data_IF_799493106719
#
_entry.id   IF_799493106719
#
_cell.length_a   1.000
_cell.length_b   1.000
_cell.length_c   1.000
_cell.angle_alpha   90.00
_cell.angle_beta   90.00
_cell.angle_gamma   90.00
#
_symmetry.space_group_name_H-M   'P 1'
#
loop_
_entity.id
_entity.type
_entity.pdbx_description
1 polymer ?
#
# COMPACT_ATOMS: atom_id res chain seq x y z
N UNK A 1 7.03 -22.26 -69.09
CA UNK A 1 8.24 -23.16 -68.56
C UNK A 1 8.46 -23.05 -67.30
N UNK A 2 8.63 -24.24 -66.40
CA UNK A 2 9.41 -24.63 -65.08
C UNK A 2 9.92 -23.55 -64.03
N UNK A 3 10.13 -23.85 -62.83
CA UNK A 3 9.62 -24.85 -61.76
C UNK A 3 9.09 -23.80 -60.48
N UNK A 4 8.09 -24.68 -59.82
CA UNK A 4 8.60 -25.54 -58.90
C UNK A 4 9.32 -25.73 -57.82
N UNK A 5 9.37 -25.05 -56.66
CA UNK A 5 9.74 -25.19 -55.45
C UNK A 5 9.04 -25.78 -54.18
N UNK A 6 9.70 -26.66 -53.95
CA UNK A 6 8.69 -27.57 -52.83
C UNK A 6 9.22 -27.17 -51.33
N UNK A 7 9.06 -27.01 -50.33
CA UNK A 7 9.43 -26.83 -48.99
C UNK A 7 9.12 -27.43 -48.19
N UNK A 8 10.37 -28.52 -47.68
CA UNK A 8 10.34 -29.64 -47.23
C UNK A 8 9.93 -29.45 -45.65
N UNK A 9 9.25 -29.49 -45.00
CA UNK A 9 9.22 -29.31 -43.73
C UNK A 9 9.43 -30.45 -42.73
N UNK A 10 10.62 -30.04 -42.61
CA UNK A 10 11.17 -31.71 -41.57
C UNK A 10 10.72 -31.37 -39.53
N UNK A 11 9.67 -31.96 -39.19
CA UNK A 11 9.23 -31.73 -37.85
C UNK A 11 9.88 -32.46 -37.18
N UNK A 12 10.81 -32.17 -36.64
CA UNK A 12 11.52 -32.67 -35.19
C UNK A 12 10.61 -33.04 -34.29
N UNK A 13 10.48 -33.96 -33.53
CA UNK A 13 9.14 -34.23 -32.44
C UNK A 13 10.77 -34.31 -31.10
N UNK A 14 10.85 -33.32 -30.42
CA UNK A 14 11.44 -34.01 -29.20
C UNK A 14 10.68 -34.03 -27.96
N UNK A 15 10.23 -35.14 -27.85
CA UNK A 15 9.63 -34.83 -26.63
C UNK A 15 10.20 -34.67 -25.24
N UNK A 16 9.09 -33.61 -24.58
CA UNK A 16 9.09 -33.33 -23.33
C UNK A 16 8.28 -34.18 -22.60
N UNK A 17 9.52 -34.47 -21.68
CA UNK A 17 9.03 -35.82 -20.39
C UNK A 17 8.45 -34.18 -19.66
N UNK A 18 6.73 -34.33 -19.95
CA UNK A 18 6.14 -34.08 -18.73
C UNK A 18 6.44 -33.75 -17.22
N UNK A 19 7.59 -33.29 -16.53
CA UNK A 19 7.64 -32.84 -15.33
C UNK A 19 5.79 -32.38 -14.70
N UNK A 20 5.23 -33.26 -14.08
CA UNK A 20 4.41 -32.16 -13.56
C UNK A 20 4.49 -31.39 -12.11
N UNK A 21 4.75 -30.13 -12.53
CA UNK A 21 5.13 -29.02 -12.04
C UNK A 21 3.12 -29.14 -11.55
N UNK A 22 2.60 -29.56 -10.00
CA UNK A 22 1.34 -29.02 -9.70
C UNK A 22 1.46 -27.16 -9.69
N UNK A 23 0.98 -26.64 -10.37
CA UNK A 23 0.75 -25.12 -10.87
C UNK A 23 -0.46 -25.24 -9.74
N UNK A 24 -0.43 -24.90 -8.33
CA UNK A 24 -1.25 -23.94 -7.35
C UNK A 24 -2.05 -23.09 -8.31
N UNK A 25 -3.11 -23.18 -8.71
CA UNK A 25 -4.11 -21.83 -9.27
C UNK A 25 -3.80 -21.00 -8.34
N UNK A 26 -3.11 -20.15 -8.72
CA UNK A 26 -2.82 -18.85 -8.26
C UNK A 26 -4.65 -17.77 -8.27
N UNK A 27 -5.73 -18.05 -8.03
CA UNK A 27 -6.31 -17.27 -7.61
C UNK A 27 -6.12 -15.94 -7.44
N UNK A 28 -6.44 -14.71 -8.69
CA UNK A 28 -6.25 -13.45 -8.17
C UNK A 28 -6.60 -12.89 -7.26
N UNK A 29 -6.16 -11.84 -6.34
CA UNK A 29 -6.76 -11.00 -5.36
C UNK A 29 -7.45 -10.37 -6.25
N UNK A 30 -9.25 -10.12 -5.72
CA UNK A 30 -9.50 -9.14 -5.94
C UNK A 30 -9.82 -7.57 -4.88
N UNK A 31 -8.81 -7.16 -5.54
CA UNK A 31 -8.68 -5.84 -4.33
C UNK A 31 -9.54 -4.78 -4.29
N UNK A 32 -10.26 -4.97 -3.37
CA UNK A 32 -11.29 -3.36 -3.33
C UNK A 32 -10.75 -2.38 -2.31
N UNK A 33 -10.91 -1.36 -2.11
CA UNK A 33 -11.12 0.10 -1.16
C UNK A 33 -12.14 -0.21 0.00
N UNK A 34 -11.53 -1.49 0.92
CA UNK A 34 -11.65 -1.50 2.06
C UNK A 34 -11.49 -0.51 3.33
N UNK A 35 -12.74 -0.65 4.10
CA UNK A 35 -12.09 0.51 5.35
C UNK A 35 -12.56 -0.79 6.89
N UNK A 36 -11.95 -0.56 8.00
CA UNK A 36 -11.84 -1.01 8.75
C UNK A 36 -12.62 -0.44 9.81
N UNK A 37 -13.90 -0.49 10.22
CA UNK A 37 -14.66 -0.11 11.21
C UNK A 37 -14.23 0.14 12.65
N UNK A 38 -14.28 0.55 13.76
CA UNK A 38 -14.25 0.55 14.86
C UNK A 38 -13.01 -0.07 15.40
N UNK A 39 -13.10 -0.28 16.77
CA UNK A 39 -11.55 -1.26 17.56
C UNK A 39 -11.55 -2.47 16.98
N UNK A 40 -10.08 -3.53 16.98
CA UNK A 40 -10.03 -4.20 16.36
C UNK A 40 -10.66 -6.14 17.52
N UNK A 41 -11.16 -5.69 18.66
CA UNK A 41 -12.08 -6.41 19.83
C UNK A 41 -13.61 -5.67 19.42
N UNK A 42 -14.12 -4.54 18.89
CA UNK A 42 -15.38 -4.65 18.40
C UNK A 42 -15.46 -3.84 17.45
N UNK A 43 -16.01 -4.20 16.06
CA UNK A 43 -15.37 -3.15 14.81
C UNK A 43 -16.06 -4.55 13.73
N UNK A 44 -16.34 -3.84 12.50
CA UNK A 44 -16.54 -4.47 11.34
C UNK A 44 -15.50 -4.05 9.95
N UNK A 45 -15.23 -4.83 9.23
CA UNK A 45 -14.58 -5.00 8.30
C UNK A 45 -15.58 -4.99 6.43
N UNK A 46 -15.66 -3.40 6.21
CA UNK A 46 -16.54 -3.11 5.14
C UNK A 46 -15.37 -3.55 3.97
N UNK A 47 -16.57 -3.91 2.76
CA UNK A 47 -15.63 -4.18 1.56
C UNK A 47 -13.98 -4.95 1.59
N UNK A 48 -14.12 -5.98 2.40
CA UNK A 48 -13.11 -6.74 2.98
C UNK A 48 -12.30 -7.60 1.31
N UNK A 49 -11.20 -7.56 1.62
CA UNK A 49 -10.66 -8.54 0.72
C UNK A 49 -10.22 -9.83 1.30
N UNK A 50 -10.44 -10.87 -0.18
CA UNK A 50 -10.22 -12.63 0.65
C UNK A 50 -8.61 -12.53 0.15
N UNK A 51 -8.26 -13.03 0.70
CA UNK A 51 -6.60 -13.94 0.94
C UNK A 51 -6.39 -15.21 0.25
N UNK A 52 -6.30 -15.77 -0.77
CA UNK A 52 -6.16 -16.84 -1.54
C UNK A 52 -6.23 -17.84 -0.78
N UNK A 53 -6.30 -19.37 -1.08
CA UNK A 53 -6.27 -21.08 -0.11
C UNK A 53 -4.93 -20.57 0.33
N UNK A 54 -3.94 -20.65 -1.03
CA UNK A 54 -2.59 -19.92 -1.06
C UNK A 54 -1.69 -19.17 -2.22
N UNK A 55 -0.70 -18.78 -2.06
CA UNK A 55 0.26 -18.64 -3.17
C UNK A 55 1.12 -19.13 -3.37
N UNK A 56 2.32 -17.99 -3.79
CA UNK A 56 3.66 -18.40 -4.52
C UNK A 56 4.47 -18.63 -2.66
N UNK A 57 4.76 -17.64 -2.02
CA UNK A 57 5.57 -17.47 -0.62
C UNK A 57 4.42 -17.85 0.53
N UNK A 58 3.21 -18.15 0.73
CA UNK A 58 2.72 -18.68 1.76
C UNK A 58 1.14 -19.46 1.36
N UNK A 59 1.26 -20.31 2.45
CA UNK A 59 0.33 -21.01 2.73
C UNK A 59 -1.27 -20.77 3.41
N UNK A 60 -2.46 -21.48 4.08
CA UNK A 60 -2.85 -20.78 4.70
C UNK A 60 -3.09 -22.26 5.89
N UNK A 61 -3.49 -21.48 6.66
CA UNK A 61 -3.33 -23.09 7.90
C UNK A 61 -4.90 -22.42 9.00
N UNK A 62 -5.70 -23.68 8.43
CA UNK A 62 -6.66 -23.96 9.62
C UNK A 62 -6.21 -24.03 11.48
N UNK A 63 -6.47 -23.34 11.95
CA UNK A 63 -5.71 -23.68 13.53
C UNK A 63 -7.03 -24.84 14.04
N UNK A 64 -8.48 -24.98 13.38
CA UNK A 64 -9.35 -25.91 14.22
C UNK A 64 -9.33 -27.12 13.36
N UNK A 65 -9.27 -27.19 12.24
CA UNK A 65 -9.15 -28.48 11.64
C UNK A 65 -7.91 -29.28 11.43
N UNK A 66 -6.35 -28.54 11.70
CA UNK A 66 -5.25 -28.76 11.49
C UNK A 66 -4.85 -29.10 10.43
N UNK A 67 -5.29 -28.31 8.86
CA UNK A 67 -5.49 -28.51 7.63
C UNK A 67 -5.27 -26.91 6.78
N UNK A 68 -4.55 -27.54 5.76
CA UNK A 68 -4.13 -26.62 4.91
C UNK A 68 -5.48 -26.75 3.41
N UNK A 69 -5.44 -25.65 3.05
CA UNK A 69 -5.97 -24.26 3.65
C UNK A 69 -6.67 -24.38 4.65
N UNK A 70 -7.08 -23.00 4.89
CA UNK A 70 -7.53 -22.47 5.82
C UNK A 70 -9.13 -22.38 5.39
N UNK A 71 -10.14 -22.33 6.06
CA UNK A 71 -11.44 -22.24 5.63
C UNK A 71 -11.64 -20.69 5.01
N UNK A 72 -12.53 -20.72 4.01
CA UNK A 72 -12.42 -19.13 3.03
C UNK A 72 -13.15 -17.91 3.69
N UNK A 73 -13.73 -18.34 4.92
CA UNK A 73 -14.33 -17.17 5.58
C UNK A 73 -13.41 -16.98 6.98
N UNK A 74 -12.62 -17.35 6.93
CA UNK A 74 -11.46 -16.80 8.19
C UNK A 74 -10.24 -16.12 7.38
N UNK A 75 -10.44 -16.42 6.19
CA UNK A 75 -9.12 -15.11 5.13
C UNK A 75 -9.62 -14.08 4.96
N UNK A 76 -10.03 -13.19 5.69
CA UNK A 76 -10.90 -11.83 5.17
C UNK A 76 -10.16 -10.88 5.56
N UNK A 77 -9.18 -9.53 5.11
CA UNK A 77 -8.52 -8.67 5.87
C UNK A 77 -9.10 -7.41 5.43
N UNK A 78 -8.76 -6.14 5.80
CA UNK A 78 -8.32 -4.86 4.83
C UNK A 78 -7.23 -4.91 3.60
N UNK A 79 -7.67 -4.52 2.60
CA UNK A 79 -7.13 -4.32 1.20
C UNK A 79 -5.37 -3.66 1.88
N UNK A 80 -5.63 -2.92 3.08
CA UNK A 80 -4.02 -2.41 3.25
C UNK A 80 -2.95 -3.70 4.67
N UNK A 81 -3.99 -4.54 5.03
CA UNK A 81 -3.11 -5.44 6.13
C UNK A 81 -2.75 -6.59 4.92
N UNK A 82 -3.86 -7.30 4.08
CA UNK A 82 -3.37 -7.72 2.71
C UNK A 82 -1.89 -7.58 1.84
N UNK A 83 -1.50 -6.15 1.98
CA UNK A 83 -0.43 -5.29 0.66
C UNK A 83 0.58 -5.68 1.56
N UNK A 84 0.20 -4.97 2.87
CA UNK A 84 1.22 -5.23 3.94
C UNK A 84 2.05 -6.69 4.06
N UNK A 85 0.96 -7.61 4.50
CA UNK A 85 1.51 -8.94 4.39
C UNK A 85 1.71 -9.60 3.09
N UNK A 86 1.50 -9.26 2.12
CA UNK A 86 2.13 -10.15 0.83
C UNK A 86 3.65 -9.41 0.80
N UNK A 87 3.52 -8.20 0.78
CA UNK A 87 5.10 -7.24 0.91
C UNK A 87 6.02 -8.05 1.75
N UNK A 88 5.61 -8.32 2.86
CA UNK A 88 6.77 -8.59 3.94
C UNK A 88 6.93 -10.19 3.40
N UNK A 89 5.88 -10.77 3.19
CA UNK A 89 5.96 -12.36 2.80
C UNK A 89 7.02 -12.32 1.02
N UNK A 90 6.55 -11.57 0.00
CA UNK A 90 7.77 -11.42 -1.03
C UNK A 90 9.07 -11.18 -0.67
N UNK A 91 9.50 -9.70 0.65
CA UNK A 91 10.48 -9.58 0.93
C UNK A 91 11.41 -10.43 1.60
N UNK A 92 10.45 -11.20 2.67
CA UNK A 92 11.23 -12.50 3.69
C UNK A 92 11.65 -13.76 2.61
N UNK A 93 10.95 -14.19 1.49
CA UNK A 93 11.04 -14.99 0.31
C UNK A 93 12.06 -14.69 -0.20
N UNK A 94 12.86 -13.91 -1.20
CA UNK A 94 13.64 -13.09 -1.69
C UNK A 94 14.83 -13.24 -0.55
N UNK A 95 14.97 -13.05 0.69
CA UNK A 95 15.72 -13.05 1.48
C UNK A 95 16.63 -14.20 1.91
N UNK A 96 15.26 -15.59 1.68
CA UNK A 96 15.12 -16.79 2.33
C UNK A 96 14.92 -17.51 1.13
N UNK A 97 15.83 -17.90 -0.08
CA UNK A 97 14.87 -18.13 -1.31
C UNK A 97 14.59 -19.61 -0.94
N UNK A 98 15.54 -20.47 -0.36
CA UNK A 98 15.28 -21.82 0.19
C UNK A 98 14.32 -22.15 1.39
N UNK A 99 13.85 -20.97 2.14
CA UNK A 99 13.04 -21.04 3.10
C UNK A 99 11.52 -21.95 2.31
N UNK A 100 10.68 -22.89 3.05
CA UNK A 100 9.48 -23.11 3.24
C UNK A 100 8.64 -21.99 3.03
N UNK A 101 7.17 -21.82 2.66
CA UNK A 101 6.37 -20.56 2.46
C UNK A 101 5.92 -20.84 3.82
N UNK A 102 5.72 -19.07 4.01
CA UNK A 102 5.59 -19.17 5.32
C UNK A 102 3.57 -18.97 5.80
N UNK A 103 3.47 -19.92 6.79
CA UNK A 103 1.97 -20.43 6.69
C UNK A 103 0.89 -19.24 7.59
N UNK A 104 -0.16 -18.76 6.54
CA UNK A 104 -0.99 -17.47 7.28
C UNK A 104 -2.29 -18.34 8.17
N UNK A 105 -2.35 -17.86 9.25
CA UNK A 105 -3.97 -18.71 9.91
C UNK A 105 -4.96 -17.23 10.01
N UNK A 106 -5.39 -16.86 11.35
CA UNK A 106 -6.79 -16.02 11.33
C UNK A 106 -6.57 -14.45 10.81
N UNK A 107 -7.27 -14.30 9.80
CA UNK A 107 -7.43 -12.64 9.37
C UNK A 107 -9.03 -12.76 9.89
N UNK A 108 -9.61 -12.35 9.24
CA UNK A 108 -10.93 -12.00 10.01
C UNK A 108 -12.23 -12.63 9.11
N UNK A 109 -13.50 -12.47 9.67
CA UNK A 109 -14.65 -13.28 9.14
C UNK A 109 -14.52 -12.25 7.66
N UNK A 110 -15.48 -12.24 6.48
CA UNK A 110 -16.00 -11.28 5.72
C UNK A 110 -16.52 -10.37 5.74
N UNK A 111 -17.08 -9.96 7.09
CA UNK A 111 -17.50 -8.68 7.38
C UNK A 111 -17.00 -8.69 8.56
N UNK A 112 -16.08 -8.58 9.30
CA UNK A 112 -15.39 -8.93 10.54
C UNK A 112 -16.66 -8.84 11.51
N UNK A 113 -16.87 -8.47 12.89
CA UNK A 113 -17.36 -8.74 14.01
C UNK A 113 -16.55 -10.07 14.61
N UNK A 114 -17.43 -10.19 15.45
CA UNK A 114 -16.72 -11.36 17.09
C UNK A 114 -16.39 -12.19 16.30
N UNK A 115 -15.51 -12.46 16.48
CA UNK A 115 -14.82 -13.95 16.02
C UNK A 115 -14.33 -15.08 17.41
N UNK A 116 -14.88 -15.07 18.16
CA UNK A 116 -14.86 -15.78 19.67
C UNK A 116 -14.84 -17.32 19.54
N UNK A 117 -14.81 -17.91 20.73
CA UNK A 117 -14.54 -19.49 20.70
C UNK A 117 -16.38 -19.98 19.65
N UNK A 118 -17.07 -19.40 19.31
CA UNK A 118 -18.00 -19.75 18.80
C UNK A 118 -17.79 -20.17 16.98
N UNK A 119 -16.48 -19.62 16.94
CA UNK A 119 -15.92 -20.07 15.67
C UNK A 119 -14.52 -21.02 15.23
N UNK A 120 -14.70 -21.41 17.11
CA UNK A 120 -13.84 -22.78 16.90
C UNK A 120 -12.43 -22.38 17.87
N UNK A 121 -11.65 -23.48 18.21
CA UNK A 121 -10.89 -23.48 19.00
C UNK A 121 -10.94 -22.11 20.22
N UNK A 122 -9.74 -21.74 20.61
CA UNK A 122 -9.99 -20.15 21.97
C UNK A 122 -10.35 -19.30 21.42
N UNK A 123 -11.17 -19.44 19.78
CA UNK A 123 -11.00 -18.32 19.19
C UNK A 123 -10.63 -16.46 19.29
N UNK A 124 -11.12 -15.44 19.10
CA UNK A 124 -9.97 -14.14 19.33
C UNK A 124 -10.66 -13.32 20.00
N UNK A 125 -10.52 -12.60 20.48
CA UNK A 125 -10.44 -11.41 21.29
C UNK A 125 -10.85 -9.93 20.02
N UNK A 126 -9.98 -10.37 19.26
CA UNK A 126 -9.77 -9.49 18.13
C UNK A 126 -9.80 -10.10 16.60
N UNK A 127 -9.37 -9.47 15.61
CA UNK A 127 -9.74 -9.97 14.67
C UNK A 127 -11.35 -9.64 14.08
N UNK A 128 -11.83 -8.59 14.65
CA UNK A 128 -13.37 -8.19 13.98
C UNK A 128 -13.29 -6.99 13.01
N UNK A 129 -11.87 -6.43 12.78
CA UNK A 129 -12.16 -5.42 11.45
C UNK A 129 -11.30 -5.47 10.28
N UNK A 130 -10.42 -6.42 10.75
CA UNK A 130 -9.78 -6.68 8.88
C UNK A 130 -8.22 -6.21 9.48
N UNK A 131 -7.97 -5.77 10.60
CA UNK A 131 -6.25 -5.36 10.77
C UNK A 131 -5.29 -6.11 11.66
N UNK A 132 -6.13 -7.42 11.83
CA UNK A 132 -5.61 -8.29 12.60
C UNK A 132 -4.93 -9.81 11.85
N UNK A 133 -3.89 -10.29 11.97
CA UNK A 133 -3.14 -12.08 11.48
C UNK A 133 -2.34 -12.70 11.78
N UNK A 134 -2.75 -14.03 12.01
CA UNK A 134 -1.74 -14.69 12.89
C UNK A 134 -1.02 -15.30 11.61
N UNK A 135 0.63 -15.17 11.77
CA UNK A 135 1.63 -15.77 11.01
C UNK A 135 2.35 -16.44 11.45
N UNK A 136 2.09 -17.95 10.91
CA UNK A 136 3.08 -19.28 11.80
C UNK A 136 4.46 -18.73 11.87
N UNK A 137 5.12 -19.35 12.50
CA UNK A 137 6.25 -19.13 12.57
C UNK A 137 7.36 -20.54 11.93
N UNK A 138 8.01 -20.17 10.90
CA UNK A 138 8.63 -21.33 9.90
C UNK A 138 9.77 -22.06 10.78
N UNK A 139 9.02 -23.60 10.49
CA UNK A 139 9.78 -24.89 10.68
C UNK A 139 11.27 -24.43 10.34
N UNK A 140 11.80 -25.57 11.55
CA UNK A 140 13.80 -25.51 11.06
C UNK A 140 13.67 -26.92 10.42
N UNK A 141 12.66 -27.78 10.03
CA UNK A 141 12.45 -29.29 9.45
C UNK A 141 11.52 -28.50 7.78
N UNK A 142 11.32 -27.26 7.56
CA UNK A 142 10.75 -27.37 6.44
C UNK A 142 9.92 -27.42 6.20
N UNK A 143 8.69 -27.64 6.99
CA UNK A 143 7.75 -28.81 6.49
C UNK A 143 6.44 -27.12 6.76
N UNK A 144 5.45 -27.35 5.93
CA UNK A 144 4.15 -26.11 5.72
C UNK A 144 3.33 -26.72 6.69
N UNK A 145 3.60 -26.54 8.20
CA UNK A 145 2.73 -27.16 9.35
C UNK A 145 3.40 -25.98 10.47
N UNK A 146 2.36 -25.49 11.12
CA UNK A 146 2.60 -25.00 12.42
C UNK A 146 3.70 -25.87 13.21
N UNK A 147 4.27 -25.07 14.51
CA UNK A 147 5.12 -25.39 14.80
C UNK A 147 4.51 -26.36 16.04
N UNK A 148 4.27 -27.35 16.53
CA UNK A 148 3.46 -27.94 17.76
C UNK A 148 4.52 -28.00 19.32
N UNK A 149 5.78 -27.45 18.75
CA UNK A 149 6.45 -26.56 20.35
C UNK A 149 7.82 -25.64 19.82
N UNK A 150 7.20 -24.85 20.95
CA UNK A 150 8.69 -24.07 20.33
C UNK A 150 10.20 -24.20 20.00
N UNK A 151 10.70 -25.66 20.27
CA UNK A 151 12.52 -26.40 19.62
C UNK A 151 12.19 -26.00 18.08
N UNK A 152 10.79 -26.27 17.50
CA UNK A 152 10.36 -26.31 16.00
C UNK A 152 10.41 -25.57 15.36
N UNK A 153 10.62 -24.14 16.21
CA UNK A 153 10.87 -22.73 15.33
C UNK A 153 12.56 -23.00 15.09
N UNK A 154 12.04 -22.07 13.63
CA UNK A 154 13.08 -21.92 12.85
C UNK A 154 13.29 -20.58 13.49
N UNK A 155 14.35 -20.29 14.50
CA UNK A 155 14.39 -19.27 15.37
C UNK A 155 14.78 -17.64 14.48
N UNK A 156 15.45 -17.66 13.68
CA UNK A 156 16.27 -17.13 12.71
C UNK A 156 15.10 -16.51 11.74
N UNK A 157 14.60 -17.40 11.05
CA UNK A 157 13.53 -16.73 10.15
C UNK A 157 12.37 -16.02 10.63
N UNK A 158 11.98 -16.57 11.68
CA UNK A 158 11.00 -16.02 12.69
C UNK A 158 10.98 -14.83 13.35
N UNK A 159 11.96 -14.64 13.90
CA UNK A 159 13.03 -12.80 14.09
C UNK A 159 12.83 -12.76 12.51
N UNK A 160 13.30 -12.41 12.21
CA UNK A 160 13.41 -11.64 10.68
C UNK A 160 12.03 -11.04 9.96
N UNK A 161 10.66 -12.17 9.79
CA UNK A 161 9.44 -11.85 9.57
C UNK A 161 8.91 -10.98 10.90
N UNK A 162 9.14 -11.10 12.28
CA UNK A 162 8.82 -10.28 13.84
C UNK A 162 9.61 -8.50 13.23
N UNK A 163 10.67 -8.61 12.57
CA UNK A 163 11.52 -7.65 11.94
C UNK A 163 11.05 -6.34 11.05
N UNK A 164 10.77 -7.47 9.95
CA UNK A 164 9.94 -7.03 8.96
C UNK A 164 8.76 -6.11 9.07
N UNK A 165 8.03 -6.71 10.10
CA UNK A 165 6.49 -6.62 10.24
C UNK A 165 6.54 -4.92 11.15
N UNK A 166 7.23 -5.00 12.32
CA UNK A 166 7.88 -4.06 13.04
C UNK A 166 8.30 -2.57 11.80
N UNK A 167 9.31 -2.80 11.01
CA UNK A 167 9.44 -2.14 9.76
C UNK A 167 8.61 -1.61 9.11
N UNK A 168 7.67 -2.74 8.28
CA UNK A 168 6.49 -2.65 7.59
C UNK A 168 5.12 -1.41 8.51
N UNK A 169 5.30 -1.27 9.70
CA UNK A 169 4.61 -0.19 10.51
C UNK A 169 3.46 -1.14 11.46
N UNK A 170 3.79 -2.22 11.71
CA UNK A 170 2.82 -3.55 12.55
C UNK A 170 2.96 -2.01 13.78
N UNK A 171 1.56 -2.24 14.85
CA UNK A 171 1.52 -1.44 15.63
C UNK A 171 1.48 -2.11 17.07
N UNK A 172 1.45 -3.93 16.71
CA UNK A 172 1.67 -4.60 17.79
C UNK A 172 2.25 -5.87 17.23
N UNK A 173 2.81 -6.77 17.65
CA UNK A 173 3.38 -7.96 17.50
C UNK A 173 3.11 -8.68 18.48
N UNK A 174 2.19 -9.82 18.55
CA UNK A 174 2.29 -10.82 19.59
C UNK A 174 2.79 -11.77 19.49
N UNK A 175 3.98 -12.28 20.55
CA UNK A 175 4.60 -13.41 20.40
C UNK A 175 5.00 -14.36 21.15
N UNK A 176 4.93 -15.38 20.96
CA UNK A 176 5.44 -16.55 22.02
C UNK A 176 6.13 -16.34 23.32
N UNK A 177 5.54 -16.98 24.25
CA UNK A 177 6.58 -16.37 25.47
C UNK A 177 8.01 -17.39 25.88
N UNK A 178 7.93 -18.66 25.18
CA UNK A 178 8.72 -19.27 24.96
C UNK A 178 10.01 -19.76 23.47
N UNK A 179 9.42 -18.62 22.70
CA UNK A 179 9.90 -18.74 21.38
C UNK A 179 11.19 -17.83 21.19
N UNK A 180 11.32 -16.62 22.37
CA UNK A 180 12.19 -15.67 22.13
C UNK A 180 12.47 -15.15 21.51
N UNK A 181 11.52 -14.33 20.72
CA UNK A 181 11.45 -13.27 19.55
C UNK A 181 11.35 -12.15 20.83
N UNK A 182 12.24 -10.67 19.51
CA UNK A 182 12.37 -9.58 20.06
C UNK A 182 11.85 -8.34 19.76
N UNK A 183 11.79 -7.42 20.02
CA UNK A 183 11.88 -6.19 19.31
C UNK A 183 11.27 -5.50 19.83
N UNK A 184 10.72 -3.55 19.46
CA UNK A 184 10.37 -2.44 20.21
C UNK A 184 9.43 -2.95 21.35
N UNK A 185 10.10 -3.17 22.51
CA UNK A 185 9.04 -3.08 23.82
C UNK A 185 7.18 -2.76 23.68
N UNK A 186 6.83 -1.50 22.96
CA UNK A 186 5.44 -1.15 22.96
C UNK A 186 5.29 -1.67 21.56
N UNK A 187 5.63 -2.60 20.83
CA UNK A 187 5.35 -2.77 19.26
C UNK A 187 5.13 -4.50 19.70
N UNK A 188 6.45 -4.98 19.90
CA UNK A 188 6.33 -6.56 20.40
C UNK A 188 6.42 -7.16 21.45
N UNK A 189 4.96 -7.87 21.58
CA UNK A 189 4.76 -8.16 23.02
C UNK A 189 4.68 -9.64 23.29
N UNK A 190 4.82 -10.19 24.10
CA UNK A 190 4.96 -11.53 24.77
C UNK A 190 3.60 -11.46 25.28
N UNK A 191 2.94 -12.81 24.09
CA UNK A 191 1.37 -13.42 25.14
C UNK A 191 1.22 -14.73 24.59
N UNK A 192 1.11 -15.30 25.82
CA UNK A 192 0.47 -16.78 26.11
C UNK A 192 -0.39 -17.49 25.19
N UNK A 193 0.18 -18.84 24.33
CA UNK A 193 -0.45 -19.19 23.52
C UNK A 193 -0.37 -18.23 22.01
N UNK A 194 0.88 -18.06 21.97
CA UNK A 194 1.51 -17.71 21.08
C UNK A 194 2.69 -18.20 20.21
N UNK A 195 3.14 -19.29 20.97
CA UNK A 195 4.38 -20.16 20.98
C UNK A 195 4.29 -20.77 19.21
N UNK A 196 3.51 -20.71 18.54
CA UNK A 196 3.50 -21.42 17.05
C UNK A 196 3.11 -20.27 16.26
N UNK A 197 2.68 -19.17 16.78
CA UNK A 197 2.34 -18.00 15.59
C UNK A 197 2.78 -16.47 16.40
N UNK A 198 3.05 -15.85 15.10
CA UNK A 198 2.75 -14.00 15.49
C UNK A 198 1.49 -14.08 15.21
N UNK A 199 0.91 -13.23 16.61
CA UNK A 199 -0.12 -12.01 16.05
C UNK A 199 0.24 -10.73 15.67
N UNK A 200 0.08 -10.54 14.23
CA UNK A 200 0.41 -8.39 14.20
C UNK A 200 -0.89 -8.00 14.12
N UNK A 201 -0.68 -6.59 14.55
CA UNK A 201 -1.62 -5.69 14.25
C UNK A 201 -1.09 -4.50 13.28
N UNK A 202 -1.92 -3.87 12.71
CA UNK A 202 -1.66 -2.76 11.83
C UNK A 202 -2.92 -1.40 12.37
N UNK A 203 -2.28 -0.06 12.44
CA UNK A 203 -2.61 0.61 12.85
C UNK A 203 -4.07 0.90 12.26
N UNK A 204 -4.90 1.99 12.76
CA UNK A 204 -6.45 2.45 11.72
C UNK A 204 -6.04 2.69 10.70
N UNK A 205 -7.24 2.95 9.38
CA UNK A 205 -7.18 3.48 8.35
C UNK A 205 -6.62 4.63 8.41
N UNK A 206 -5.50 5.54 7.65
CA UNK A 206 -5.78 6.68 7.65
C UNK A 206 -6.29 7.55 6.97
N UNK A 207 -6.36 9.21 7.27
CA UNK A 207 -7.55 9.61 6.53
C UNK A 207 -7.88 9.63 5.51
N UNK A 208 -8.65 9.50 4.66
CA UNK A 208 -8.40 9.53 3.13
C UNK A 208 -8.86 11.32 2.51
N UNK A 209 -9.17 12.43 3.02
CA UNK A 209 -9.14 13.85 3.32
C UNK A 209 -8.41 14.28 4.17
N UNK A 210 -6.99 15.04 3.77
CA UNK A 210 -6.48 15.84 4.73
C UNK A 210 -6.66 17.53 4.26
N UNK A 211 -6.65 18.16 4.96
CA UNK A 211 -6.72 20.07 5.15
C UNK A 211 -4.98 19.74 5.07
N UNK A 212 -4.55 20.74 4.11
CA UNK A 212 -3.13 20.98 4.08
C UNK A 212 -3.07 22.53 3.70
N UNK A 213 -3.51 23.01 3.93
CA UNK A 213 -3.93 24.98 3.91
C UNK A 213 -4.96 25.68 3.56
N UNK A 214 -5.13 26.68 3.69
CA UNK A 214 -6.11 27.72 3.40
C UNK A 214 -5.52 28.14 2.37
N UNK A 215 -6.08 28.93 1.31
CA UNK A 215 -5.94 29.93 0.21
C UNK A 215 -5.81 31.33 0.72
N UNK A 216 -5.10 32.46 -0.07
CA UNK A 216 -5.40 33.68 0.56
C UNK A 216 -6.94 34.38 1.09
N UNK A 217 -8.17 33.86 0.29
CA UNK A 217 -8.96 34.14 0.93
C UNK A 217 -9.65 32.85 2.14
N UNK A 218 -8.89 32.67 2.53
CA UNK A 218 -9.20 31.41 3.58
C UNK A 218 -9.94 30.14 3.03
N UNK A 219 -10.51 29.99 2.01
CA UNK A 219 -10.53 28.58 1.66
C UNK A 219 -9.98 27.61 1.50
N UNK A 220 -10.72 26.74 2.11
CA UNK A 220 -9.60 25.13 2.13
C UNK A 220 -8.66 24.83 0.84
N UNK A 221 -7.83 23.91 0.95
CA UNK A 221 -6.91 23.13 0.47
C UNK A 221 -6.87 21.82 1.00
N UNK A 222 -7.65 21.08 0.53
CA UNK A 222 -7.28 19.27 0.28
C UNK A 222 -6.17 18.53 -0.09
N UNK A 223 -6.12 17.92 0.28
CA UNK A 223 -5.11 16.38 -0.47
C UNK A 223 -6.01 15.09 -0.18
N UNK A 224 -6.02 14.18 -1.27
CA UNK A 224 -6.88 13.05 -0.94
C UNK A 224 -5.86 11.98 -0.85
N UNK A 225 -6.24 10.26 -0.04
CA UNK A 225 -5.48 9.33 -0.61
C UNK A 225 -5.75 8.36 -0.79
N UNK A 226 -5.27 8.09 -2.02
CA UNK A 226 -5.63 6.61 -2.86
C UNK A 226 -4.52 5.53 -3.03
N UNK A 227 -4.93 4.33 -3.46
CA UNK A 227 -4.12 3.08 -3.32
C UNK A 227 -3.58 2.61 -2.14
N UNK A 228 -2.58 2.30 -2.27
CA UNK A 228 -1.66 1.35 -0.49
C UNK A 228 -1.22 2.85 0.30
N UNK A 229 -2.27 2.86 0.88
CA UNK A 229 -2.10 4.13 2.01
C UNK A 229 -1.26 3.59 3.29
N UNK A 230 -0.54 2.23 2.84
CA UNK A 230 0.74 1.81 3.54
C UNK A 230 2.22 2.11 3.59
N UNK A 231 2.07 2.20 1.91
CA UNK A 231 3.38 1.92 0.96
C UNK A 231 4.25 3.14 0.85
N UNK A 232 5.54 2.34 1.11
CA UNK A 232 6.55 2.94 1.34
C UNK A 232 7.10 4.51 0.08
N UNK A 233 6.74 3.77 -0.69
CA UNK A 233 6.61 4.00 -2.23
C UNK A 233 5.37 5.14 -2.15
N UNK A 234 5.46 7.09 -2.44
CA UNK A 234 4.44 7.84 -2.33
C UNK A 234 4.76 8.57 -3.66
N UNK A 235 3.09 8.75 -4.43
CA UNK A 235 3.49 9.81 -5.17
C UNK A 235 2.23 11.17 -4.88
N UNK A 236 2.61 12.09 -4.95
CA UNK A 236 1.92 13.15 -5.21
C UNK A 236 1.29 13.98 -6.93
N UNK A 237 -0.31 14.12 -6.93
CA UNK A 237 -0.79 14.54 -8.05
C UNK A 237 -1.45 15.61 -8.20
N UNK A 238 -1.06 17.09 -8.56
CA UNK A 238 -1.40 18.31 -8.56
C UNK A 238 -2.72 18.50 -9.78
N UNK A 239 -3.86 18.48 -9.58
CA UNK A 239 -4.59 18.98 -10.43
C UNK A 239 -4.71 20.21 -11.11
N UNK A 240 -4.77 21.30 -10.25
CA UNK A 240 -5.24 22.71 -10.94
C UNK A 240 -3.57 23.84 -9.64
N UNK A 241 -3.23 23.98 -9.96
CA UNK A 241 -2.73 25.24 -10.00
C UNK A 241 -2.48 26.70 -10.29
N UNK A 242 -3.02 26.51 -11.99
CA UNK A 242 -3.57 28.06 -12.48
C UNK A 242 -4.91 27.79 -12.67
N UNK A 243 -5.54 28.72 -11.60
CA UNK A 243 -7.25 28.62 -11.49
C UNK A 243 -8.30 28.23 -12.69
N UNK A 244 -7.63 28.78 -13.93
CA UNK A 244 -8.04 28.43 -15.59
C UNK A 244 -7.66 27.33 -16.10
N UNK A 245 -6.78 26.41 -15.54
CA UNK A 245 -6.80 25.26 -15.95
C UNK A 245 -6.98 24.56 -15.20
N UNK A 246 -7.94 23.98 -14.73
CA UNK A 246 -8.17 22.89 -13.56
C UNK A 246 -8.83 21.15 -14.39
N UNK A 247 -9.01 20.94 -15.69
CA UNK A 247 -9.03 19.97 -16.36
C UNK A 247 -8.07 18.69 -15.51
N UNK A 248 -7.20 18.78 -15.06
CA UNK A 248 -6.40 18.14 -14.61
C UNK A 248 -7.10 17.77 -12.51
N UNK A 249 -7.84 18.20 -12.65
CA UNK A 249 -8.96 17.76 -11.40
C UNK A 249 -9.45 16.57 -11.60
N UNK A 250 -10.26 16.36 -13.06
CA UNK A 250 -10.96 14.85 -12.87
C UNK A 250 -10.23 13.89 -13.18
N UNK A 251 -8.60 14.09 -13.90
CA UNK A 251 -7.68 13.08 -13.82
C UNK A 251 -7.64 12.48 -11.95
N UNK A 252 -7.26 13.37 -11.17
CA UNK A 252 -7.43 13.35 -9.81
C UNK A 252 -8.61 12.88 -9.24
N UNK A 253 -9.63 12.96 -9.63
CA UNK A 253 -11.18 12.00 -9.17
C UNK A 253 -10.75 10.96 -9.60
N UNK A 254 -10.71 10.46 -10.68
CA UNK A 254 -10.28 9.28 -11.80
C UNK A 254 -9.73 8.25 -10.69
N UNK A 255 -8.23 9.00 -10.28
CA UNK A 255 -6.97 8.32 -9.35
C UNK A 255 -7.86 8.27 -8.12
N UNK A 256 -8.66 9.07 -7.53
CA UNK A 256 -9.09 8.87 -6.00
C UNK A 256 -10.14 7.54 -5.85
N UNK A 257 -10.09 6.98 -7.12
CA UNK A 257 -11.45 5.55 -7.27
C UNK A 257 -10.17 4.39 -7.68
N UNK A 258 -9.09 4.50 -8.42
CA UNK A 258 -8.20 3.36 -8.12
C UNK A 258 -7.69 2.87 -6.57
N UNK A 259 -6.78 1.44 -7.19
CA UNK A 259 -5.70 0.86 -6.28
C UNK A 259 -4.86 0.61 -6.19
N UNK A 260 -3.83 1.40 -6.87
CA UNK A 260 -2.35 1.48 -7.15
C UNK A 260 -1.80 0.98 -5.90
N UNK A 261 -0.56 0.16 -6.26
CA UNK A 261 0.29 -0.89 -5.14
C UNK A 261 0.87 0.58 -4.39
N UNK A 262 1.21 1.44 -4.56
CA UNK A 262 1.54 3.19 -4.04
C UNK A 262 0.89 4.10 -3.05
N UNK A 263 1.27 4.38 -2.04
CA UNK A 263 0.27 5.92 -1.66
C UNK A 263 0.11 7.16 -2.09
N UNK A 264 -0.70 6.90 -3.17
CA UNK A 264 -1.48 8.09 -3.93
C UNK A 264 -1.78 9.38 -3.22
N UNK A 265 -1.13 10.49 -3.15
CA UNK A 265 -2.24 12.20 -2.44
C UNK A 265 -2.05 12.56 -3.95
N UNK A 266 -3.02 13.70 -3.76
CA UNK A 266 -4.33 13.71 -4.70
C UNK A 266 -4.11 15.20 -4.51
N UNK A 267 -4.11 16.33 -4.64
CA UNK A 267 -4.31 17.63 -4.42
C UNK A 267 -5.66 18.42 -5.85
N UNK A 268 -6.79 18.15 -5.77
CA UNK A 268 -7.51 18.24 -6.90
C UNK A 268 -7.20 19.88 -7.37
N UNK A 269 -7.26 20.83 -6.28
CA UNK A 269 -6.93 22.11 -6.63
C UNK A 269 -6.01 23.07 -5.62
N UNK A 270 -4.59 23.65 -6.00
CA UNK A 270 -4.13 24.01 -5.14
C UNK A 270 -4.20 25.78 -4.88
N UNK A 271 -5.03 26.18 -6.07
CA UNK A 271 -5.61 27.49 -6.52
C UNK A 271 -7.29 27.61 -6.42
N UNK A 272 -7.73 27.70 -5.01
CA UNK A 272 -9.06 27.68 -5.14
C UNK A 272 -9.48 28.97 -5.40
N UNK A 273 -8.63 29.70 -4.96
CA UNK A 273 -9.57 31.61 -5.18
C UNK A 273 -9.50 31.32 -7.13
N UNK A 274 -8.31 30.96 -7.75
CA UNK A 274 -8.12 31.44 -9.02
C UNK A 274 -9.56 30.90 -9.58
N UNK A 275 -9.77 29.42 -9.00
CA UNK A 275 -10.52 28.54 -9.68
C UNK A 275 -11.81 29.19 -9.55
N UNK A 276 -12.32 29.69 -8.60
CA UNK A 276 -13.65 30.33 -7.93
C UNK A 276 -13.35 31.85 -9.06
N UNK A 277 -12.80 32.77 -9.66
CA UNK A 277 -12.87 33.56 -10.43
C UNK A 277 -12.37 33.02 -11.59
N UNK A 278 -12.40 31.64 -12.11
CA UNK A 278 -11.25 31.33 -13.79
C UNK A 278 -10.05 32.51 -13.87
N UNK A 279 -9.61 33.16 -12.85
CA UNK A 279 -8.00 33.05 -13.49
C UNK A 279 -6.99 32.72 -13.25
N UNK A 280 -5.80 32.37 -13.64
CA UNK A 280 -4.45 32.03 -14.03
C UNK A 280 -3.81 31.60 -12.49
N UNK A 281 -3.95 33.06 -11.73
CA UNK A 281 -3.09 33.66 -10.74
C UNK A 281 -3.97 33.50 -9.09
N UNK A 282 -3.42 33.78 -8.29
CA UNK A 282 -4.25 33.41 -6.95
C UNK A 282 -4.92 34.45 -6.67
N UNK A 283 -5.71 34.89 -5.57
CA UNK A 283 -6.26 36.18 -4.90
C UNK A 283 -5.64 37.80 -5.33
N UNK A 284 -3.71 37.21 -4.82
CA UNK A 284 -3.22 38.41 -4.35
C UNK A 284 -2.57 38.81 -6.00
N UNK A 285 -3.39 37.84 -7.32
CA UNK A 285 -2.38 38.32 -8.48
C UNK A 285 -1.34 37.33 -8.23
N UNK A 286 -0.99 36.75 -7.91
CA UNK A 286 0.38 35.91 -8.35
C UNK A 286 0.17 34.64 -9.41
N UNK A 287 0.89 34.28 -9.86
CA UNK A 287 0.84 32.76 -10.29
C UNK A 287 1.86 31.90 -9.33
N UNK A 288 1.06 31.05 -9.17
CA UNK A 288 2.12 30.08 -8.16
C UNK A 288 2.74 28.96 -8.97
N UNK A 289 2.87 29.15 -9.87
CA UNK A 289 3.73 28.22 -10.85
C UNK A 289 5.32 28.91 -10.80
N UNK A 290 5.24 30.52 -10.65
CA UNK A 290 6.66 31.19 -11.05
C UNK A 290 6.86 31.40 -9.05
N UNK A 291 5.65 31.26 -8.17
CA UNK A 291 6.56 30.98 -6.65
C UNK A 291 7.18 29.98 -5.35
N UNK A 292 7.27 29.21 -6.32
CA UNK A 292 8.35 28.33 -5.80
C UNK A 292 9.69 28.81 -6.05
N UNK A 293 10.69 28.42 -5.56
CA UNK A 293 12.01 29.16 -5.31
C UNK A 293 12.92 28.39 -6.29
N UNK A 294 12.48 27.25 -7.35
CA UNK A 294 12.99 27.08 -8.37
C UNK A 294 13.02 28.30 -9.53
N UNK A 295 13.93 28.34 -10.23
CA UNK A 295 14.00 29.56 -11.42
C UNK A 295 13.15 31.01 -10.72
N UNK A 296 12.99 31.18 -9.70
CA UNK A 296 12.76 32.56 -9.27
C UNK A 296 12.89 33.18 -9.64
N UNK A 297 12.60 34.84 -10.07
CA UNK A 297 13.57 35.90 -10.66
C UNK A 297 12.42 37.05 -10.24
N UNK A 298 12.89 38.02 -9.24
CA UNK A 298 12.54 39.45 -8.87
C UNK A 298 11.31 40.04 -10.35
N UNK A 299 10.33 40.59 -10.21
CA UNK A 299 9.82 41.64 -11.28
C UNK A 299 8.42 41.47 -11.43
N UNK A 300 7.84 42.38 -12.13
CA UNK A 300 6.07 42.58 -12.80
C UNK A 300 5.46 43.09 -11.34
N UNK A 301 4.25 42.96 -11.78
CA UNK A 301 3.02 43.63 -10.50
C UNK A 301 2.32 42.40 -10.50
N UNK A 302 1.53 42.72 -9.21
CA UNK A 302 0.27 41.42 -9.74
C UNK A 302 -0.87 41.59 -10.72
N UNK A 303 -1.19 40.24 -10.74
CA UNK A 303 -1.63 39.85 -12.00
C UNK A 303 -1.26 40.06 -13.27
N UNK A 304 0.25 40.80 -13.69
CA UNK A 304 0.73 40.04 -14.71
C UNK A 304 0.61 38.67 -14.44
N UNK A 305 1.56 37.90 -16.26
CA UNK A 305 0.88 36.77 -16.48
C UNK A 305 1.91 35.23 -15.82
N UNK A 306 2.96 36.07 -15.19
CA UNK A 306 4.25 35.07 -14.54
C UNK A 306 4.40 36.02 -12.88
N UNK A 307 4.07 36.93 -12.54
CA UNK A 307 4.17 37.47 -11.48
C UNK A 307 4.40 36.75 -10.25
N UNK A 308 5.67 36.17 -9.96
CA UNK A 308 6.22 35.32 -8.83
C UNK A 308 5.91 35.44 -7.78
N UNK A 309 5.06 36.85 -7.25
CA UNK A 309 5.35 37.02 -6.13
C UNK A 309 6.13 37.55 -5.29
N UNK A 310 5.86 38.23 -3.87
CA UNK A 310 7.50 39.27 -3.64
C UNK A 310 8.84 38.74 -3.10
N UNK A 311 8.48 37.36 -3.18
CA UNK A 311 9.67 36.13 -2.44
C UNK A 311 9.20 34.66 -3.22
N UNK A 312 9.87 33.82 -3.08
CA UNK A 312 9.77 32.60 -2.79
C UNK A 312 8.61 32.47 -2.01
N UNK A 313 7.82 31.25 -1.98
CA UNK A 313 6.82 30.87 -1.09
C UNK A 313 6.31 32.27 -0.32
N UNK A 314 5.89 33.53 -1.20
CA UNK A 314 5.21 34.46 -0.26
C UNK A 314 3.88 33.54 -0.66
N UNK A 315 3.03 32.93 -1.09
CA UNK A 315 1.56 32.67 -1.18
C UNK A 315 1.13 31.37 0.12
N UNK A 316 0.50 31.45 0.46
CA UNK A 316 -0.15 30.24 1.22
C UNK A 316 -0.44 28.87 0.54
N UNK A 317 -0.83 29.05 -0.71
CA UNK A 317 -1.10 27.88 -1.58
C UNK A 317 0.06 26.99 -1.75
N UNK A 318 1.32 28.00 -2.28
CA UNK A 318 2.71 27.05 -2.43
C UNK A 318 3.51 26.63 -1.18
N UNK A 319 3.56 27.10 -0.13
CA UNK A 319 3.71 26.90 1.34
C UNK A 319 3.06 25.56 1.99
N UNK A 320 1.49 25.63 1.76
CA UNK A 320 1.02 24.34 1.77
C UNK A 320 1.68 23.30 0.79
N UNK A 321 1.50 23.50 -0.68
CA UNK A 321 2.16 21.99 -1.34
C UNK A 321 3.61 22.36 -0.97
N UNK A 322 4.64 22.95 -0.73
CA UNK A 322 5.89 22.59 0.24
C UNK A 322 5.86 21.96 1.15
N UNK A 323 5.34 22.37 2.05
CA UNK A 323 4.94 21.45 3.48
C UNK A 323 4.25 20.10 3.04
N UNK A 324 3.88 19.55 2.04
CA UNK A 324 3.19 18.69 2.02
C UNK A 324 4.37 17.68 1.52
N UNK A 325 4.95 18.68 0.31
CA UNK A 325 6.35 17.76 -0.19
C UNK A 325 6.90 17.20 0.37
N UNK A 326 7.44 17.91 1.55
CA UNK A 326 8.78 18.23 2.38
C UNK A 326 8.29 17.04 3.83
N UNK A 327 6.94 16.72 3.78
CA UNK A 327 6.36 15.59 4.25
C UNK A 327 5.99 14.70 4.05
N UNK A 328 5.92 14.43 2.60
CA UNK A 328 5.88 13.13 2.05
C UNK A 328 6.93 12.28 1.28
N UNK A 329 8.07 13.25 1.28
CA UNK A 329 9.32 12.72 0.08
C UNK A 329 8.44 12.06 -1.06
N UNK A 330 8.08 12.48 -1.80
CA UNK A 330 7.13 11.28 -2.71
C UNK A 330 8.34 11.47 -3.92
N UNK A 331 8.64 10.21 -4.52
CA UNK A 331 9.36 9.39 -5.18
C UNK A 331 8.93 10.45 -6.57
N UNK A 332 7.71 10.51 -6.82
CA UNK A 332 7.29 11.30 -8.33
C UNK A 332 6.10 12.67 -7.71
N UNK A 333 6.49 13.70 -8.29
CA UNK A 333 5.09 14.50 -8.28
C UNK A 333 4.97 15.10 -9.55
N UNK A 334 3.64 14.88 -9.70
CA UNK A 334 3.26 14.76 -11.49
C UNK A 334 1.82 15.95 -11.28
N UNK A 335 2.34 17.14 -11.89
CA UNK A 335 1.86 18.65 -11.60
C UNK A 335 1.23 18.72 -13.44
N UNK A 336 -0.26 19.31 -12.91
CA UNK A 336 -1.48 19.03 -14.73
C UNK A 336 -1.50 20.18 -14.60
N UNK A 337 -1.33 20.95 -16.47
CA UNK A 337 -1.16 22.07 -16.69
C UNK A 337 -1.96 21.72 -18.34
N UNK A 338 -2.71 23.12 -18.57
CA UNK A 338 -3.45 23.01 -19.74
C UNK A 338 -2.69 24.52 -20.51
N UNK A 339 -3.06 24.57 -22.13
CA UNK A 339 -3.55 23.49 -22.51
C UNK A 339 -2.14 22.78 -23.50
N UNK A 340 -1.20 23.00 -23.35
CA UNK A 340 0.50 22.14 -23.16
C UNK A 340 0.08 20.99 -23.90
N UNK A 341 0.20 19.99 -25.01
CA UNK A 341 0.09 18.97 -25.04
C UNK A 341 2.09 17.92 -24.70
N UNK A 342 2.43 18.67 -23.55
CA UNK A 342 4.01 18.21 -23.62
C UNK A 342 3.94 18.09 -21.75
N UNK A 343 4.87 16.58 -22.24
CA UNK A 343 5.44 17.00 -20.63
C UNK A 343 6.61 16.89 -20.34
N UNK A 344 7.03 17.97 -19.08
CA UNK A 344 8.17 18.59 -18.68
C UNK A 344 8.97 17.51 -17.39
N UNK A 345 9.64 16.92 -17.62
CA UNK A 345 10.33 16.22 -16.97
C UNK A 345 11.72 16.81 -16.29
N UNK A 346 11.88 16.65 -14.96
CA UNK A 346 12.99 17.24 -14.09
C UNK A 346 13.89 16.43 -12.72
N UNK A 347 14.51 16.14 -12.97
CA UNK A 347 14.94 15.19 -11.66
C UNK A 347 16.59 14.47 -11.52
N UNK A 348 17.16 13.63 -10.77
CA UNK A 348 18.30 13.21 -11.48
C UNK A 348 18.07 12.20 -12.57
N UNK A 349 18.84 12.38 -13.76
CA UNK A 349 19.10 11.05 -14.55
C UNK A 349 19.33 9.73 -13.89
N UNK A 350 18.71 8.61 -13.94
CA UNK A 350 18.70 7.18 -13.49
C UNK A 350 19.15 6.06 -14.72
N UNK A 351 20.32 5.64 -15.11
CA UNK A 351 20.78 4.84 -16.18
C UNK A 351 19.42 3.74 -16.43
N UNK A 352 19.15 3.25 -17.37
CA UNK A 352 17.90 1.92 -17.61
C UNK A 352 19.33 0.84 -17.26
N UNK A 353 18.76 0.37 -16.49
CA UNK A 353 19.20 -1.46 -15.74
C UNK A 353 19.05 -1.92 -16.76
#
# INVERSE_FOLDING_TARGET
MLPRVALILVAVAVGAAAVSTSAGSQEPIHWRQSRSVGVPWDGRLVRGVELPPEGEHFFTWDPVQKRSPDRWWRRWGSDRLLRMLLRVLDEYAAAHPEAARVGIGDLSRPHGGVFDERFGGRGHASHQNGRDVDVYYPRRDGQELRAARPAEVEHAHSQDLVDRFVATGAIKVFVGPHVGLRGPRRIVQRLIYHDDHMHVRIGPDPKRRVRIGRSVQGRPIYALRAGDRGSPSKALVVGCIHGNECAGTAVTSILARSSPAIDLWLVPNLNPDGFATRRRQNAHGVDLNRNFPSEWRAGGRPWDAQYPGRRPFSEPETRAAARLIRRLEPSVTIWFHQPQALVRAWGRSIPLA
#
